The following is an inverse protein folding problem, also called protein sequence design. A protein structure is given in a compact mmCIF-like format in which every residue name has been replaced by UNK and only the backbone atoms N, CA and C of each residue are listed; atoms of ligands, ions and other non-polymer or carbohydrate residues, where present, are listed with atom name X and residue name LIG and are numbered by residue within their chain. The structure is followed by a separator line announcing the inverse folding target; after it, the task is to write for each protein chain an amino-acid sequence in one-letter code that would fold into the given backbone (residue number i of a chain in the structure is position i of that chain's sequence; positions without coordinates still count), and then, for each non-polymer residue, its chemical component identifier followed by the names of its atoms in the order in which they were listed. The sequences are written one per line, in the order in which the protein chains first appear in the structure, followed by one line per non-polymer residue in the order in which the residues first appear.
data_IF_884356287937
#
_entry.id   IF_884356287937
#
_cell.length_a   1.000
_cell.length_b   1.000
_cell.length_c   1.000
_cell.angle_alpha   90.00
_cell.angle_beta   90.00
_cell.angle_gamma   90.00
#
_symmetry.space_group_name_H-M   'P 1'
#
loop_
_entity.id
_entity.type
_entity.pdbx_description
1 polymer ?
#
# COMPACT_ATOMS: atom_id res chain seq x y z
N UNK A 1 35.33 16.59 4.11
CA UNK A 1 34.05 16.70 4.75
C UNK A 1 32.44 16.21 4.31
N UNK A 2 31.96 15.20 3.76
CA UNK A 2 31.30 14.83 3.32
C UNK A 2 30.26 14.37 4.54
N UNK A 3 29.59 15.63 5.01
CA UNK A 3 28.30 15.95 4.26
C UNK A 3 27.09 15.28 5.02
N UNK A 4 26.76 15.59 6.71
CA UNK A 4 25.89 15.24 7.08
C UNK A 4 24.68 15.24 7.02
N UNK A 5 24.63 16.95 6.62
CA UNK A 5 23.32 17.71 6.10
C UNK A 5 22.66 16.79 4.24
N UNK A 6 23.84 15.99 3.65
CA UNK A 6 23.31 15.65 2.69
C UNK A 6 22.73 14.27 2.43
N UNK A 7 23.32 13.20 3.73
CA UNK A 7 22.63 12.44 4.12
C UNK A 7 20.95 12.47 4.50
N UNK A 8 20.77 13.59 5.51
CA UNK A 8 19.67 14.04 6.34
C UNK A 8 18.89 14.24 4.97
N UNK A 9 19.52 15.24 4.03
CA UNK A 9 18.75 15.87 2.83
C UNK A 9 17.93 14.64 2.28
N UNK A 10 18.60 13.47 1.38
CA UNK A 10 18.77 12.10 1.00
C UNK A 10 17.99 11.21 1.56
N UNK A 11 18.13 11.31 2.92
CA UNK A 11 16.88 10.52 4.01
C UNK A 11 15.26 11.47 3.79
N UNK A 12 15.35 12.46 3.92
CA UNK A 12 14.51 13.50 3.89
C UNK A 12 12.84 13.20 2.47
N UNK A 13 14.05 13.18 1.73
CA UNK A 13 13.86 12.54 0.23
C UNK A 13 12.97 11.25 0.02
N UNK A 14 13.94 10.36 0.18
CA UNK A 14 13.61 9.21 0.31
C UNK A 14 12.55 8.56 1.83
N UNK A 15 12.26 9.21 2.21
CA UNK A 15 11.02 9.33 3.32
C UNK A 15 9.76 9.86 2.78
N UNK A 16 9.61 10.86 1.97
CA UNK A 16 8.41 11.77 1.01
C UNK A 16 7.71 10.80 0.09
N UNK A 17 9.01 10.04 -0.33
CA UNK A 17 8.72 9.17 -1.85
C UNK A 17 8.06 7.78 -1.19
N UNK A 18 8.57 7.48 0.15
CA UNK A 18 8.02 6.41 0.83
C UNK A 18 6.61 6.36 0.95
N UNK A 19 6.73 7.96 1.36
CA UNK A 19 5.24 8.38 1.94
C UNK A 19 3.88 8.34 0.67
N UNK A 20 4.71 9.19 -0.04
CA UNK A 20 3.68 9.05 -1.17
C UNK A 20 2.88 7.66 -1.83
N UNK A 21 4.13 7.15 -1.81
CA UNK A 21 4.05 5.50 -2.17
C UNK A 21 2.70 4.63 -1.18
N UNK A 22 3.05 5.15 -0.05
CA UNK A 22 1.90 4.51 0.89
C UNK A 22 0.48 5.02 0.76
N UNK A 23 0.66 6.17 0.67
CA UNK A 23 -0.44 7.45 0.34
C UNK A 23 -1.52 6.61 -1.30
N UNK A 24 -0.26 6.33 -1.92
CA UNK A 24 -1.19 5.49 -3.50
C UNK A 24 -1.37 4.10 -3.48
N UNK A 25 -0.97 3.29 -2.19
CA UNK A 25 -1.31 2.12 -1.96
C UNK A 25 -2.74 1.97 -1.22
N UNK A 26 -2.66 2.63 -0.33
CA UNK A 26 -3.94 2.74 0.63
C UNK A 26 -4.37 3.33 -0.16
N UNK A 27 -4.44 4.42 -0.97
CA UNK A 27 -5.93 4.91 -2.18
C UNK A 27 -5.70 3.99 -3.58
N UNK A 28 -5.35 2.72 -3.98
CA UNK A 28 -5.79 1.39 -4.35
C UNK A 28 -6.57 0.50 -3.64
N UNK A 29 -6.24 0.20 -2.25
CA UNK A 29 -6.91 -0.33 -1.45
C UNK A 29 -8.20 -0.08 -1.59
N UNK A 30 -8.29 1.26 -1.18
CA UNK A 30 -9.57 1.75 -1.04
C UNK A 30 -10.46 2.07 -1.94
N UNK A 31 -10.24 2.07 -3.25
CA UNK A 31 -10.51 2.02 -4.79
C UNK A 31 -10.76 0.80 -4.74
N UNK A 32 -10.20 -0.74 -4.74
CA UNK A 32 -10.86 -1.75 -4.96
C UNK A 32 -11.35 -2.47 -3.54
N UNK A 33 -11.67 -1.80 -2.44
CA UNK A 33 -12.67 -2.26 -1.72
C UNK A 33 -14.10 -1.30 -1.83
N UNK A 34 -13.85 0.09 -2.74
CA UNK A 34 -15.31 0.48 -2.78
C UNK A 34 -15.36 -0.28 -4.48
N UNK A 35 -14.67 -0.59 -5.26
CA UNK A 35 -15.41 -1.30 -6.55
C UNK A 35 -15.88 -2.67 -6.30
N UNK A 36 -15.43 -3.25 -5.42
CA UNK A 36 -16.20 -4.57 -4.70
C UNK A 36 -17.47 -4.54 -4.00
N UNK A 37 -17.77 -3.04 -3.26
CA UNK A 37 -18.47 -2.85 -2.30
C UNK A 37 -19.76 -2.57 -3.05
N UNK A 38 -19.28 -1.41 -4.21
CA UNK A 38 -20.57 -0.87 -4.89
C UNK A 38 -20.73 -1.59 -6.74
N UNK A 39 -19.84 -2.69 -6.36
CA UNK A 39 -20.05 -3.15 -8.13
C UNK A 39 -20.17 -4.54 -8.01
N UNK A 40 -19.71 -5.22 -6.90
CA UNK A 40 -19.69 -6.32 -6.21
C UNK A 40 -20.59 -7.30 -7.60
N UNK A 41 -21.84 -7.40 -7.39
CA UNK A 41 -22.72 -8.06 -8.37
C UNK A 41 -21.97 -8.13 -9.78
N UNK A 42 -21.40 -6.37 -10.36
CA UNK A 42 -21.37 -6.65 -11.45
C UNK A 42 -19.81 -7.25 -11.76
N UNK A 43 -19.05 -7.01 -10.84
CA UNK A 43 -17.65 -7.71 -10.99
C UNK A 43 -17.52 -9.24 -11.04
N UNK A 44 -18.74 -9.74 -10.09
CA UNK A 44 -18.99 -11.01 -9.98
C UNK A 44 -19.49 -11.54 -11.69
N UNK A 45 -20.66 -11.11 -11.98
CA UNK A 45 -21.60 -11.50 -13.18
C UNK A 45 -19.89 -12.00 -14.34
N UNK A 46 -19.33 -10.65 -14.72
CA UNK A 46 -18.11 -10.32 -15.40
C UNK A 46 -17.15 -11.29 -14.95
N UNK A 47 -16.76 -11.97 -13.81
CA UNK A 47 -15.94 -12.78 -13.41
C UNK A 47 -16.13 -13.82 -13.45
N UNK A 48 -17.78 -14.39 -13.71
CA UNK A 48 -17.97 -16.16 -13.66
C UNK A 48 -18.44 -16.07 -15.30
N UNK A 49 -18.57 -15.32 -15.98
CA UNK A 49 -18.29 -14.91 -17.30
C UNK A 49 -17.42 -15.88 -18.23
N UNK A 50 -15.83 -15.62 -17.79
CA UNK A 50 -14.95 -16.25 -17.80
C UNK A 50 -14.45 -17.79 -16.80
N UNK A 51 -15.23 -17.30 -15.79
CA UNK A 51 -14.42 -18.85 -15.40
C UNK A 51 -15.14 -18.84 -14.04
N UNK A 52 -15.80 -20.42 -14.40
CA UNK A 52 -17.02 -20.81 -13.32
C UNK A 52 -16.61 -20.71 -11.86
N UNK A 53 -17.13 -19.77 -11.01
CA UNK A 53 -16.30 -19.56 -10.00
C UNK A 53 -17.37 -19.29 -9.08
N UNK A 54 -17.66 -19.72 -7.48
CA UNK A 54 -18.69 -19.33 -6.89
C UNK A 54 -18.64 -18.14 -5.85
N UNK A 55 -19.21 -17.71 -5.48
CA UNK A 55 -19.61 -16.17 -4.40
C UNK A 55 -18.87 -16.07 -3.40
N UNK A 56 -18.44 -17.53 -3.16
CA UNK A 56 -17.45 -17.47 -1.62
C UNK A 56 -15.55 -17.78 -2.06
N UNK A 57 -15.49 -18.03 -3.20
CA UNK A 57 -14.41 -18.39 -3.58
C UNK A 57 -13.69 -16.57 -4.32
N UNK A 58 -14.95 -15.94 -4.90
CA UNK A 58 -14.53 -14.47 -5.57
C UNK A 58 -14.01 -13.57 -3.99
N UNK A 59 -14.74 -13.69 -3.09
CA UNK A 59 -15.13 -13.34 -2.09
C UNK A 59 -13.54 -13.24 -1.24
N UNK A 60 -13.45 -14.83 -1.23
CA UNK A 60 -11.98 -14.95 -0.69
C UNK A 60 -10.68 -14.85 -1.61
N UNK A 61 -10.78 -14.80 -2.81
CA UNK A 61 -9.42 -14.25 -3.02
C UNK A 61 -9.27 -12.80 -3.09
N UNK A 62 -10.58 -12.43 -3.60
CA UNK A 62 -10.36 -10.52 -3.30
C UNK A 62 -9.92 -10.28 -1.70
N UNK A 63 -10.51 -10.78 -0.58
CA UNK A 63 -10.01 -10.42 0.65
C UNK A 63 -8.58 -11.18 1.31
N UNK A 64 -8.32 -12.29 0.29
CA UNK A 64 -6.80 -12.77 -0.03
C UNK A 64 -6.03 -11.35 -0.32
N UNK A 65 -6.13 -10.66 -1.45
CA UNK A 65 -5.84 -9.61 -1.96
C UNK A 65 -5.51 -8.46 -1.76
N UNK A 66 -6.50 -8.08 -0.93
CA UNK A 66 -6.85 -6.63 0.18
C UNK A 66 -5.73 -7.03 1.11
N UNK A 67 -5.62 -8.19 1.74
CA UNK A 67 -5.02 -8.13 2.92
C UNK A 67 -3.29 -8.37 2.74
N UNK A 68 -2.75 -9.31 1.59
CA UNK A 68 -1.49 -9.26 1.08
C UNK A 68 -1.11 -8.02 0.51
N UNK A 69 -1.91 -7.37 0.19
CA UNK A 69 -1.25 -5.83 -0.61
C UNK A 69 -1.25 -5.16 0.60
N UNK A 70 -2.74 -4.82 1.47
CA UNK A 70 -2.63 -4.35 2.54
C UNK A 70 -1.04 -4.70 3.29
N UNK A 71 -0.58 -5.42 4.17
CA UNK A 71 0.36 -6.02 4.28
C UNK A 71 1.75 -5.68 3.17
N UNK A 72 1.86 -5.61 2.44
CA UNK A 72 3.10 -5.34 1.61
C UNK A 72 3.19 -3.87 1.49
N UNK A 73 1.92 -3.20 1.09
CA UNK A 73 1.48 -1.58 1.28
C UNK A 73 2.65 -1.21 2.51
N UNK A 74 1.67 -1.95 3.36
CA UNK A 74 2.80 -1.28 5.15
C UNK A 74 3.91 -1.68 5.76
N UNK A 75 4.00 -2.89 4.89
CA UNK A 75 5.95 -3.30 5.48
C UNK A 75 6.65 -2.59 4.55
N UNK A 76 6.10 -2.28 3.28
CA UNK A 76 7.49 -1.74 1.80
C UNK A 76 7.57 -0.54 1.63
N UNK A 77 6.74 -0.01 2.29
CA UNK A 77 6.11 1.83 2.32
C UNK A 77 6.51 2.77 3.89
N UNK A 78 5.29 2.05 4.24
CA UNK A 78 5.29 2.94 5.90
C UNK A 78 5.97 2.42 6.86
N UNK A 79 6.32 1.16 7.20
CA UNK A 79 7.49 0.66 8.21
C UNK A 79 9.13 1.18 7.76
N UNK A 80 9.41 1.18 6.23
CA UNK A 80 10.70 2.26 6.43
C UNK A 80 10.73 3.85 5.92
N UNK A 81 9.44 4.36 5.91
CA UNK A 81 9.26 5.67 6.23
C UNK A 81 9.28 6.57 7.79
N UNK A 82 8.60 5.34 8.86
CA UNK A 82 8.44 5.74 9.95
C UNK A 82 10.01 5.42 10.43
N UNK A 83 10.97 4.47 9.87
CA UNK A 83 12.30 3.64 10.11
C UNK A 83 13.36 5.24 10.17
N UNK A 84 12.97 5.69 8.91
CA UNK A 84 13.70 7.00 8.58
C UNK A 84 13.66 7.87 9.18
N UNK A 85 12.37 8.31 9.77
CA UNK A 85 12.05 9.40 10.50
C UNK A 85 12.09 9.45 12.08
N UNK A 86 12.59 8.20 12.67
CA UNK A 86 12.97 7.78 13.89
C UNK A 86 14.94 7.96 13.77
N UNK A 87 15.38 8.28 12.59
CA UNK A 87 16.77 8.23 12.28
C UNK A 87 17.21 10.11 12.25
N UNK A 88 16.10 10.02 11.47
CA UNK A 88 16.29 11.68 11.91
C UNK A 88 16.36 12.56 12.73
N UNK A 89 15.03 12.14 13.48
CA UNK A 89 14.64 12.41 14.98
C UNK A 89 15.80 12.73 15.60
N UNK A 90 16.70 11.67 15.79
CA UNK A 90 17.58 11.00 16.99
C UNK A 90 18.91 12.06 16.01
N UNK A 91 18.96 12.65 15.02
CA UNK A 91 20.40 13.18 14.71
C UNK A 91 20.24 14.34 15.15
N UNK A 92 19.12 15.66 14.88
CA UNK A 92 19.05 16.89 15.04
C UNK A 92 18.69 16.75 16.39
N UNK A 93 18.31 15.69 17.32
CA UNK A 93 19.03 16.01 18.84
C UNK A 93 20.58 15.47 19.35
#
# INVERSE_FOLDING_TARGET
MHNSGDIDETLEVVGQVLLRCFLIGVGALLLWWAVLGLLGDLTYSVHSWLTPMTREQFNLIHYCGLLLTKAGVSLLFFFPYIAIRLVLKKRTK
#
